data_IF_862739751776
#
_entry.id   IF_862739751776
#
_cell.length_a   1.000
_cell.length_b   1.000
_cell.length_c   1.000
_cell.angle_alpha   90.00
_cell.angle_beta   90.00
_cell.angle_gamma   90.00
#
_symmetry.space_group_name_H-M   'P 1'
#
loop_
_entity.id
_entity.type
_entity.pdbx_description
1 polymer ?
#
# COMPACT_ATOMS: atom_id res chain seq x y z
N UNK A 1 15.21 -14.60 -12.40
CA UNK A 1 13.52 -14.14 -12.44
C UNK A 1 12.70 -13.65 -11.60
N UNK A 2 12.03 -12.47 -11.57
CA UNK A 2 11.40 -11.72 -10.86
C UNK A 2 10.43 -12.55 -10.12
N UNK A 3 9.78 -12.69 -8.56
CA UNK A 3 9.13 -13.90 -8.28
C UNK A 3 7.68 -13.18 -7.88
N UNK A 4 5.96 -13.53 -8.37
CA UNK A 4 5.36 -12.70 -8.72
C UNK A 4 4.68 -13.52 -7.65
N UNK A 5 3.33 -12.53 -6.71
CA UNK A 5 2.71 -13.15 -5.71
C UNK A 5 1.22 -12.24 -5.82
N UNK A 6 0.23 -13.31 -5.78
CA UNK A 6 -1.15 -12.62 -5.62
C UNK A 6 -1.34 -12.33 -4.60
N UNK A 7 -2.17 -10.99 -4.53
CA UNK A 7 -2.93 -10.69 -3.38
C UNK A 7 -4.40 -10.88 -3.70
N UNK A 8 -5.23 -10.61 -2.12
CA UNK A 8 -6.48 -10.51 -2.30
C UNK A 8 -7.30 -9.06 -2.50
N UNK A 9 -8.28 -9.51 -3.07
CA UNK A 9 -9.41 -7.71 -3.87
C UNK A 9 -9.00 -6.66 -2.55
N UNK A 10 -9.14 -6.87 -1.71
CA UNK A 10 -9.14 -5.71 -0.47
C UNK A 10 -7.63 -4.87 -0.32
N UNK A 11 -6.85 -5.99 -0.62
CA UNK A 11 -5.24 -5.31 -0.44
C UNK A 11 -5.15 -4.59 -1.95
N UNK A 12 -5.68 -5.32 -2.71
CA UNK A 12 -5.24 -4.86 -4.19
C UNK A 12 -5.79 -3.61 -4.50
N UNK A 13 -6.94 -3.12 -3.54
CA UNK A 13 -8.26 -2.44 -4.01
C UNK A 13 -7.07 -0.91 -3.00
N UNK A 14 -7.11 -1.78 -1.94
CA UNK A 14 -5.98 -0.52 -0.44
C UNK A 14 -4.54 -0.07 -1.43
N UNK A 15 -3.90 -0.82 -2.23
CA UNK A 15 -2.65 -0.32 -2.70
C UNK A 15 -2.86 0.13 -4.18
N UNK A 16 -3.67 -0.13 -4.44
CA UNK A 16 -4.26 1.05 -5.96
C UNK A 16 -4.59 2.33 -5.40
N UNK A 17 -5.17 2.20 -3.93
CA UNK A 17 -5.63 3.50 -3.23
C UNK A 17 -4.04 4.79 -3.24
N UNK A 18 -3.09 3.76 -2.65
CA UNK A 18 -2.08 4.18 -2.08
C UNK A 18 -1.00 5.03 -3.08
N UNK A 19 -1.29 4.02 -4.56
CA UNK A 19 -0.66 4.47 -5.87
C UNK A 19 -1.44 5.59 -6.33
N UNK A 20 -3.01 6.01 -6.30
CA UNK A 20 -3.81 6.80 -6.46
C UNK A 20 -3.30 7.99 -6.06
N UNK A 21 -3.65 8.16 -4.47
CA UNK A 21 -3.37 8.75 -3.86
C UNK A 21 -1.83 9.94 -3.74
N UNK A 22 -0.78 9.06 -4.09
CA UNK A 22 0.35 9.62 -4.02
C UNK A 22 0.80 10.15 -5.50
N UNK A 23 0.22 9.65 -6.60
CA UNK A 23 0.06 10.19 -8.11
C UNK A 23 -0.63 11.56 -7.91
N UNK A 24 -1.46 11.90 -7.51
CA UNK A 24 -2.81 12.74 -7.61
C UNK A 24 -2.04 13.79 -6.95
N UNK A 25 -1.84 13.35 -5.89
CA UNK A 25 -0.69 14.65 -4.68
C UNK A 25 0.72 14.82 -5.04
N UNK A 26 1.31 14.17 -5.89
CA UNK A 26 2.79 14.51 -6.35
C UNK A 26 2.90 14.67 -7.71
N UNK A 27 2.38 14.04 -8.68
CA UNK A 27 2.21 14.15 -9.33
C UNK A 27 2.61 13.16 -10.69
N UNK A 28 3.56 11.94 -9.68
CA UNK A 28 4.39 11.12 -10.06
C UNK A 28 3.86 9.48 -9.62
N UNK A 29 3.84 8.79 -10.31
CA UNK A 29 3.13 7.31 -9.64
C UNK A 29 4.61 6.85 -8.89
N UNK A 30 4.00 6.29 -7.88
CA UNK A 30 4.79 5.64 -6.81
C UNK A 30 5.40 3.74 -7.13
N UNK A 31 6.27 3.89 -7.11
CA UNK A 31 6.83 1.96 -7.50
C UNK A 31 6.23 1.19 -6.33
N UNK A 32 6.27 -0.25 -6.71
CA UNK A 32 6.20 -1.21 -5.64
C UNK A 32 7.25 -0.75 -4.75
N UNK A 33 8.41 -0.48 -5.33
CA UNK A 33 9.58 -0.90 -4.02
C UNK A 33 9.52 0.43 -2.89
N UNK A 34 8.91 1.71 -4.25
CA UNK A 34 8.57 2.67 -3.04
C UNK A 34 7.65 2.52 -1.79
N UNK A 35 6.15 1.92 -2.51
CA UNK A 35 5.36 1.53 -1.61
C UNK A 35 5.85 0.61 -0.62
N UNK A 36 6.79 -0.55 -0.49
CA UNK A 36 7.21 -1.56 -0.15
C UNK A 36 8.18 -0.98 1.33
N UNK A 37 8.96 0.07 0.70
CA UNK A 37 10.32 0.57 1.40
C UNK A 37 9.14 1.67 2.96
N UNK A 38 8.15 2.24 2.23
CA UNK A 38 7.22 2.85 2.88
C UNK A 38 6.56 2.15 4.06
N UNK A 39 5.83 0.92 3.56
CA UNK A 39 5.19 -0.34 4.52
C UNK A 39 6.13 -0.50 5.80
N UNK A 40 7.36 -0.72 4.82
CA UNK A 40 8.19 -0.97 6.62
C UNK A 40 8.45 -0.21 7.34
N UNK A 41 8.67 1.00 7.34
CA UNK A 41 8.81 2.45 8.16
C UNK A 41 7.97 1.96 9.73
N UNK A 42 9.21 1.68 10.40
CA UNK A 42 8.63 1.99 11.68
C UNK A 42 7.13 2.73 12.35
N UNK A 43 7.19 3.74 11.88
CA UNK A 43 6.17 4.70 12.07
C UNK A 43 4.91 4.11 11.46
N UNK A 44 4.78 3.99 10.37
CA UNK A 44 3.99 3.16 9.10
C UNK A 44 3.44 1.86 10.22
N UNK A 45 4.11 1.12 10.25
CA UNK A 45 3.98 -0.20 10.90
C UNK A 45 3.23 0.14 12.19
N UNK A 46 3.62 1.28 13.07
CA UNK A 46 2.85 1.67 14.41
C UNK A 46 1.37 2.00 14.12
N UNK A 47 1.32 3.15 13.57
CA UNK A 47 0.03 3.44 13.00
C UNK A 47 -0.92 2.60 12.30
N UNK A 48 -0.61 1.58 11.36
CA UNK A 48 -0.96 0.48 11.22
C UNK A 48 -1.70 -0.65 12.27
N UNK A 49 -1.01 -0.91 12.87
CA UNK A 49 -1.06 -1.43 14.70
C UNK A 49 -1.89 -0.72 15.21
N UNK A 50 -2.24 0.94 15.33
CA UNK A 50 -3.18 1.81 16.08
C UNK A 50 -4.48 1.42 15.55
N UNK A 51 -4.49 1.91 13.97
CA UNK A 51 -5.47 1.58 12.97
C UNK A 51 -6.60 0.61 13.01
N UNK A 52 -6.01 -0.93 13.55
CA UNK A 52 -6.33 -2.32 13.39
C UNK A 52 -7.01 -2.23 15.00
N UNK A 53 -6.14 -2.11 16.17
CA UNK A 53 -6.63 -1.55 17.34
C UNK A 53 -7.90 -1.49 17.66
N UNK A 54 -8.10 0.12 17.06
CA UNK A 54 -8.84 0.74 16.84
C UNK A 54 -10.44 0.25 16.01
N UNK A 55 -10.10 -0.45 15.40
CA UNK A 55 -11.19 -1.27 14.42
C UNK A 55 -11.63 -2.59 15.09
N UNK A 56 -10.72 -3.25 16.18
CA UNK A 56 -11.41 -3.89 17.01
C UNK A 56 -12.17 -3.52 18.09
N UNK A 57 -11.95 -2.38 18.46
CA UNK A 57 -12.36 -2.13 20.08
C UNK A 57 -13.55 -1.31 19.21
N UNK A 58 -14.46 -1.04 18.03
CA UNK A 58 -15.04 -0.64 17.28
C UNK A 58 -16.69 -1.51 17.60
N UNK A 59 -17.60 -1.61 18.09
CA UNK A 59 -18.56 -2.51 17.96
C UNK A 59 -19.00 -2.30 16.57
N UNK A 60 -19.47 -3.68 15.97
CA UNK A 60 -20.10 -4.16 14.67
C UNK A 60 -21.01 -3.48 14.69
N UNK A 61 -20.67 -1.74 14.21
CA UNK A 61 -21.66 -1.49 13.07
C UNK A 61 -21.03 -1.62 11.61
N UNK A 62 -21.73 -2.93 11.43
CA UNK A 62 -21.36 -2.89 9.59
C UNK A 62 -22.22 -1.95 9.11
N UNK A 63 -21.36 -0.65 8.21
CA UNK A 63 -21.93 -0.09 7.10
C UNK A 63 -20.62 0.36 6.46
N UNK A 64 -19.96 -0.62 6.31
CA UNK A 64 -19.07 -0.29 5.15
C UNK A 64 -20.15 0.09 4.10
N UNK A 65 -19.84 1.60 3.59
CA UNK A 65 -20.43 1.82 2.51
C UNK A 65 -20.30 0.74 1.33
N UNK A 66 -21.18 0.18 0.60
CA UNK A 66 -21.03 -0.45 -0.62
C UNK A 66 -20.82 0.77 -1.24
N UNK A 67 -19.42 0.64 -1.64
CA UNK A 67 -19.06 1.53 -2.99
C UNK A 67 -19.41 0.48 -3.80
N UNK A 68 -20.23 0.89 -5.06
CA UNK A 68 -20.18 0.58 -5.70
C UNK A 68 -19.01 1.09 -6.66
N UNK A 69 -18.37 -0.29 -6.46
CA UNK A 69 -17.06 -0.13 -7.53
C UNK A 69 -18.02 0.02 -9.19
N UNK A 70 -17.91 0.93 -9.57
CA UNK A 70 -17.73 1.72 -11.31
C UNK A 70 -16.32 1.15 -11.51
N UNK A 71 -16.60 -0.25 -11.74
CA UNK A 71 -14.62 -0.85 -12.15
C UNK A 71 -14.62 0.10 -13.00
N UNK A 72 -13.25 0.46 -12.90
CA UNK A 72 -12.23 1.68 -14.66
C UNK A 72 -11.60 0.59 -15.21
N UNK A 73 -12.51 0.35 -16.05
CA UNK A 73 -11.95 -0.66 -17.10
C UNK A 73 -10.22 0.34 -18.12
N UNK A 74 -9.51 -0.26 -17.08
CA UNK A 74 -7.97 0.21 -17.80
C UNK A 74 -7.52 -0.20 -19.04
N UNK A 75 -7.72 0.17 -20.11
CA UNK A 75 -7.10 -0.22 -21.33
C UNK A 75 -5.79 -0.69 -21.29
N UNK A 76 -5.25 -1.07 -21.03
CA UNK A 76 -3.74 -1.51 -21.34
C UNK A 76 -2.98 -1.19 -22.37
N UNK A 77 -2.25 0.07 -22.89
CA UNK A 77 -1.69 0.28 -24.06
C UNK A 77 -0.47 -0.56 -23.83
N UNK A 78 -0.65 -1.53 -24.56
CA UNK A 78 0.90 -2.40 -25.07
C UNK A 78 1.92 -1.80 -26.24
N UNK A 79 1.21 -0.93 -26.59
CA UNK A 79 2.01 0.06 -28.04
C UNK A 79 3.99 0.78 -27.06
N UNK A 80 3.11 1.36 -25.57
CA UNK A 80 4.17 2.24 -25.18
C UNK A 80 4.88 1.49 -24.21
N UNK A 81 4.72 0.09 -23.91
CA UNK A 81 5.23 -0.62 -23.28
C UNK A 81 4.46 -0.93 -21.87
N UNK A 82 4.87 -1.87 -20.66
CA UNK A 82 3.80 -1.82 -19.68
C UNK A 82 3.60 -0.49 -18.87
N UNK A 83 2.77 0.14 -18.61
CA UNK A 83 2.77 1.34 -17.61
C UNK A 83 3.34 1.04 -16.36
N UNK A 84 3.91 1.63 -15.56
CA UNK A 84 3.95 1.24 -14.40
C UNK A 84 2.81 0.90 -13.79
N UNK A 85 3.30 0.14 -12.66
CA UNK A 85 2.76 -0.95 -11.90
C UNK A 85 1.22 -1.26 -12.35
N UNK A 86 1.25 -1.53 -14.20
CA UNK A 86 0.63 -2.36 -14.49
C UNK A 86 -0.26 -4.04 -14.31
N UNK A 87 1.01 -4.29 -13.41
CA UNK A 87 0.53 -5.55 -12.59
C UNK A 87 -0.07 -5.24 -11.63
N UNK A 88 0.06 -4.65 -10.38
CA UNK A 88 -0.23 -3.98 -9.66
C UNK A 88 -2.03 -3.89 -9.63
N UNK A 89 -2.79 -3.15 -11.24
CA UNK A 89 -3.96 -3.96 -11.91
C UNK A 89 -4.82 -4.63 -11.14
N UNK A 90 -3.78 -6.15 -11.67
CA UNK A 90 -4.33 -7.53 -12.03
C UNK A 90 -4.17 -8.08 -10.44
N UNK A 91 -3.80 -7.42 -9.61
CA UNK A 91 -3.31 -8.08 -8.10
C UNK A 91 -1.78 -8.82 -8.08
N UNK A 92 -1.06 -8.71 -8.76
CA UNK A 92 0.07 -9.65 -8.74
C UNK A 92 1.18 -8.15 -8.65
N UNK A 93 2.13 -8.34 -7.45
CA UNK A 93 2.77 -7.40 -6.49
C UNK A 93 4.39 -8.40 -6.73
N UNK A 94 5.64 -8.13 -6.79
CA UNK A 94 6.99 -8.61 -6.50
C UNK A 94 7.02 -8.66 -5.25
N UNK A 95 8.24 -9.51 -4.81
CA UNK A 95 8.19 -9.90 -3.84
C UNK A 95 8.65 -9.10 -2.38
N UNK A 96 9.42 -8.19 -2.76
CA UNK A 96 9.04 -6.92 -1.86
C UNK A 96 8.43 -6.35 -1.12
N UNK A 97 7.05 -5.94 -1.69
CA UNK A 97 5.63 -6.03 -1.59
C UNK A 97 4.87 -7.15 -0.90
N UNK A 98 4.99 -7.98 -0.82
CA UNK A 98 4.83 -9.57 -0.34
C UNK A 98 5.30 -9.41 1.04
N UNK A 99 6.74 -9.28 1.90
CA UNK A 99 7.69 -9.03 1.97
C UNK A 99 6.83 -8.06 3.25
N UNK A 100 6.87 -6.57 2.67
CA UNK A 100 6.55 -5.77 3.03
C UNK A 100 4.95 -5.76 3.91
N UNK A 101 4.56 -6.59 3.33
CA UNK A 101 2.88 -6.92 3.58
C UNK A 101 2.84 -7.87 4.62
N UNK A 102 3.81 -9.33 4.97
CA UNK A 102 4.28 -9.71 5.85
C UNK A 102 4.51 -9.32 7.16
N UNK A 103 5.72 -8.13 6.68
CA UNK A 103 6.03 -7.36 8.10
C UNK A 103 5.17 -6.46 8.59
N UNK A 104 3.96 -5.93 8.02
CA UNK A 104 3.13 -4.98 8.86
C UNK A 104 2.17 -6.45 9.52
N UNK A 105 1.88 -7.42 9.00
CA UNK A 105 0.84 -8.54 9.92
C UNK A 105 1.90 -8.90 10.74
N UNK A 106 2.89 -9.28 10.89
CA UNK A 106 3.67 -9.70 11.91
C UNK A 106 4.11 -8.63 13.17
N UNK A 107 4.50 -7.66 12.57
CA UNK A 107 4.45 -6.18 13.74
C UNK A 107 2.68 -5.83 14.59
N UNK A 108 1.87 -5.94 13.74
CA UNK A 108 0.18 -6.24 14.59
C UNK A 108 0.44 -7.06 15.29
N UNK A 109 0.36 -8.59 14.60
CA UNK A 109 0.30 -9.69 15.70
C UNK A 109 1.35 -9.35 16.75
N UNK A 110 2.94 -9.35 16.72
CA UNK A 110 3.33 -8.68 17.70
C UNK A 110 2.73 -7.67 18.93
N UNK A 111 2.45 -6.62 18.70
CA UNK A 111 1.90 -5.61 19.00
C UNK A 111 0.42 -5.61 19.91
N UNK A 112 -0.23 -6.34 19.23
CA UNK A 112 -1.62 -6.83 19.40
C UNK A 112 -1.86 -8.06 19.97
N UNK A 113 -1.34 -9.56 20.07
CA UNK A 113 -1.51 -10.14 20.27
C UNK A 113 -2.01 -11.30 19.33
N UNK A 114 -2.79 -10.92 18.48
CA UNK A 114 -3.59 -11.50 17.87
C UNK A 114 -3.29 -10.96 15.92
N UNK A 115 -3.02 -12.06 15.42
CA UNK A 115 -2.96 -12.27 14.03
C UNK A 115 -3.76 -11.16 13.11
N UNK A 116 -3.92 -10.10 12.58
CA UNK A 116 -4.53 -9.32 11.52
C UNK A 116 -4.56 -10.43 10.46
N UNK A 117 -5.96 -9.98 9.99
CA UNK A 117 -6.58 -9.90 8.60
C UNK A 117 -5.90 -9.17 7.38
N UNK A 118 -6.13 -10.07 5.86
CA UNK A 118 -5.59 -9.17 5.31
C UNK A 118 -6.44 -8.00 4.89
N UNK A 119 -8.18 -8.42 5.15
CA UNK A 119 -8.74 -6.78 5.46
C UNK A 119 -8.54 -5.80 6.16
N UNK A 120 -8.34 -6.16 7.00
CA UNK A 120 -8.21 -5.56 8.26
C UNK A 120 -6.58 -4.68 8.19
N UNK A 121 -5.86 -4.93 7.49
CA UNK A 121 -4.47 -4.38 7.29
C UNK A 121 -4.85 -3.57 6.09
N UNK A 122 -5.85 -3.89 4.72
CA UNK A 122 -6.55 -3.44 3.41
C UNK A 122 -6.77 -2.06 4.14
N UNK A 123 -7.89 -2.01 4.82
CA UNK A 123 -8.98 -1.34 5.69
C UNK A 123 -8.00 -0.23 6.48
N UNK A 124 -7.06 -0.31 7.04
CA UNK A 124 -5.74 0.52 7.33
C UNK A 124 -4.98 0.98 6.29
N UNK A 125 -4.73 0.83 5.50
CA UNK A 125 -3.68 1.61 4.64
C UNK A 125 -4.74 2.21 3.62
N UNK A 126 -6.24 2.51 3.44
CA UNK A 126 -7.43 2.93 2.93
C UNK A 126 -7.45 4.49 4.34
N UNK A 127 -6.93 4.47 5.66
CA UNK A 127 -7.03 6.02 6.50
C UNK A 127 -6.30 6.48 5.65
N UNK A 128 -6.98 8.09 5.66
CA UNK A 128 -6.03 9.14 4.88
C UNK A 128 -4.60 9.67 5.65
N UNK A 129 -4.80 9.26 6.90
CA UNK A 129 -3.80 9.33 7.53
C UNK A 129 -2.63 8.86 7.27
N UNK A 130 -2.58 7.43 7.08
CA UNK A 130 -1.74 6.49 6.65
C UNK A 130 -1.19 6.49 5.02
N UNK A 131 -2.26 7.18 3.88
CA UNK A 131 -1.88 7.72 2.89
C UNK A 131 -1.22 8.79 2.78
N UNK A 132 -1.15 9.98 4.24
CA UNK A 132 -0.67 10.74 3.70
C UNK A 132 1.17 10.64 4.28
N UNK A 133 1.05 9.98 4.82
CA UNK A 133 2.15 9.15 5.89
C UNK A 133 3.00 8.67 5.12
N UNK A 134 2.69 7.71 4.08
CA UNK A 134 2.84 6.78 3.28
C UNK A 134 3.61 7.48 1.69
N UNK A 135 2.73 8.66 1.40
CA UNK A 135 3.22 9.53 0.63
C UNK A 135 4.60 10.23 0.96
N UNK A 136 4.51 11.05 2.35
CA UNK A 136 5.97 11.75 2.65
C UNK A 136 7.05 10.99 3.13
N UNK A 137 6.95 9.50 3.22
CA UNK A 137 8.23 8.70 3.47
C UNK A 137 8.31 8.32 1.80
N UNK A 138 8.23 8.32 0.67
CA UNK A 138 8.09 8.37 -0.78
C UNK A 138 8.85 9.52 -1.03
N UNK A 139 8.26 10.80 -0.71
CA UNK A 139 9.02 11.90 -1.08
C UNK A 139 10.46 11.68 -0.54
N UNK A 140 10.54 11.61 0.89
CA UNK A 140 11.81 11.72 1.55
C UNK A 140 12.75 10.23 0.25
N UNK A 141 12.25 9.20 0.13
CA UNK A 141 13.06 8.36 -0.39
C UNK A 141 13.36 8.80 -1.57
N UNK A 142 12.67 9.52 -2.16
CA UNK A 142 12.71 10.46 -3.58
C UNK A 142 13.94 11.88 -3.23
N UNK A 143 14.00 12.21 -2.15
CA UNK A 143 15.26 13.42 -2.01
C UNK A 143 16.28 12.57 -1.69
N UNK A 144 15.84 11.81 -0.96
CA UNK A 144 17.16 10.91 -1.17
C UNK A 144 18.12 10.62 -1.65
N UNK A 145 17.32 9.72 -2.92
CA UNK A 145 17.82 9.17 -4.12
C UNK A 145 18.33 10.04 -4.85
N UNK A 146 17.71 11.35 -4.98
CA UNK A 146 18.66 12.79 -5.86
C UNK A 146 20.02 13.81 -5.58
N UNK A 147 19.79 13.17 -4.04
CA UNK A 147 21.66 13.62 -2.88
C UNK A 147 22.44 12.92 -3.88
N UNK A 148 22.60 11.68 -3.41
CA UNK A 148 22.73 10.47 -4.20
C UNK A 148 23.70 10.29 -5.35
N UNK A 149 22.68 10.99 -6.30
CA UNK A 149 23.34 11.03 -7.84
C UNK A 149 23.72 12.07 -7.84
N UNK A 150 24.03 13.24 -7.25
CA UNK A 150 24.53 14.66 -7.72
C UNK A 150 25.71 14.51 -7.03
N UNK A 151 26.35 13.19 -6.25
CA UNK A 151 27.58 13.09 -5.25
C UNK A 151 28.42 11.94 -6.04
N UNK A 152 28.04 11.50 -7.23
CA UNK A 152 28.62 10.56 -8.09
C UNK A 152 29.18 11.22 -9.47
#
# INVERSE_FOLDING_TARGET
MAKLFQVGKQMRDAILAVVKYVKDTTGIEPSQEEIANALKSYFILNEIGNQVRFQRKKPNTQDQPKTSSKEPFWTLNLMAGPPKNSLVKVGLFYEGMQTAIKTAQNFVKKSSGDEPSEEEIALSLKCNFILSEIKNQIDWQRQGSKKTNETK
#
